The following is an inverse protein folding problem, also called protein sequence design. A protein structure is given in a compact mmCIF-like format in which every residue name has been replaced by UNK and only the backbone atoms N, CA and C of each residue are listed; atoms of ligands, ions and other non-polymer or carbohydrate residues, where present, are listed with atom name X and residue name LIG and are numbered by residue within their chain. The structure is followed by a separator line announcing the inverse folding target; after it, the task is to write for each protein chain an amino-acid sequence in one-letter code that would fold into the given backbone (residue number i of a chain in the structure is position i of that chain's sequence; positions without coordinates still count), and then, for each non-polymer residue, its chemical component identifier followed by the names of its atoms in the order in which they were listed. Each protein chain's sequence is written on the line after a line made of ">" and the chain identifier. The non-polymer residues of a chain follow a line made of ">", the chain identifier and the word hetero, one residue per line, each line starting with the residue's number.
data_IF_034052102767
#
_entry.id   IF_034052102767
#
_cell.length_a   1.000
_cell.length_b   1.000
_cell.length_c   1.000
_cell.angle_alpha   90.00
_cell.angle_beta   90.00
_cell.angle_gamma   90.00
#
_symmetry.space_group_name_H-M   'P 1'
#
loop_
_entity.id
_entity.type
_entity.pdbx_description
1 polymer ?
#
# COMPACT_ATOMS: atom_id res chain seq x y z
N UNK A 1 -11.71 -13.78 4.26
CA UNK A 1 -11.52 -13.56 5.83
C UNK A 1 -10.92 -12.65 6.43
N UNK A 2 -10.84 -11.96 7.82
CA UNK A 2 -10.49 -11.32 7.80
C UNK A 2 -8.77 -11.13 8.04
N UNK A 3 -7.82 -10.32 7.84
CA UNK A 3 -6.59 -10.16 7.72
C UNK A 3 -5.12 -10.68 8.98
N UNK A 4 -6.01 -10.85 10.02
CA UNK A 4 -5.83 -11.26 11.37
C UNK A 4 -6.22 -13.04 10.80
N UNK A 5 -6.88 -13.21 10.25
CA UNK A 5 -6.99 -14.64 10.01
C UNK A 5 -6.00 -15.34 9.48
N UNK A 6 -5.77 -14.46 8.21
CA UNK A 6 -4.24 -14.80 7.54
C UNK A 6 -3.34 -15.10 8.26
N UNK A 7 -3.12 -13.55 8.84
CA UNK A 7 -1.46 -13.69 9.63
C UNK A 7 -1.26 -14.75 10.60
N UNK A 8 -2.84 -15.25 11.16
CA UNK A 8 -2.31 -15.99 12.22
C UNK A 8 -2.27 -17.33 11.44
N UNK A 9 -2.49 -17.94 10.36
CA UNK A 9 -2.49 -18.59 9.53
C UNK A 9 -0.89 -19.27 9.19
N UNK A 10 -0.52 -17.58 8.75
CA UNK A 10 0.70 -17.76 8.31
C UNK A 10 0.41 -18.15 6.69
N UNK A 11 -1.09 -18.11 6.32
CA UNK A 11 -1.43 -18.39 4.17
C UNK A 11 -3.06 -17.93 4.59
N UNK A 12 -3.43 -17.77 3.37
CA UNK A 12 -4.43 -17.73 2.54
C UNK A 12 -5.49 -19.09 2.47
N UNK A 13 -6.20 -19.09 3.81
CA UNK A 13 -6.86 -20.50 3.49
C UNK A 13 -8.28 -20.02 3.28
N UNK A 14 -8.46 -19.04 2.87
CA UNK A 14 -10.32 -18.96 2.11
C UNK A 14 -10.30 -18.84 0.79
N UNK A 15 -11.41 -18.90 0.03
CA UNK A 15 -12.21 -18.40 -1.32
C UNK A 15 -11.51 -17.12 -2.09
N UNK A 16 -10.41 -17.26 -2.96
CA UNK A 16 -10.11 -15.78 -3.40
C UNK A 16 -11.02 -15.70 -4.59
N UNK A 17 -11.27 -14.14 -4.90
CA UNK A 17 -12.59 -13.87 -5.84
C UNK A 17 -11.17 -12.60 -6.22
N UNK A 18 -10.86 -13.09 -7.59
CA UNK A 18 -9.31 -12.24 -8.28
C UNK A 18 -10.71 -11.74 -9.16
N UNK A 19 -10.32 -10.13 -9.29
CA UNK A 19 -10.52 -9.51 -10.44
C UNK A 19 -10.63 -9.32 -11.82
N UNK A 20 -10.94 -9.14 -12.81
CA UNK A 20 -10.73 -9.31 -13.89
C UNK A 20 -9.54 -9.21 -14.56
N UNK A 21 -8.87 -9.71 -15.20
CA UNK A 21 -7.42 -9.23 -15.84
C UNK A 21 -7.77 -8.07 -16.79
N UNK A 22 -7.06 -7.02 -16.53
CA UNK A 22 -6.71 -5.74 -17.40
C UNK A 22 -5.99 -5.96 -18.49
N UNK A 23 -6.66 -4.80 -19.53
CA UNK A 23 -6.19 -5.51 -20.75
C UNK A 23 -4.59 -4.95 -20.93
N UNK A 24 -4.12 -5.65 -22.02
CA UNK A 24 -2.56 -5.56 -22.21
C UNK A 24 -1.61 -4.42 -21.92
N UNK A 25 -0.70 -4.55 -20.93
CA UNK A 25 0.12 -3.64 -20.90
C UNK A 25 -0.61 -2.55 -19.30
N UNK A 26 -1.46 -2.95 -18.94
CA UNK A 26 -2.20 -2.53 -17.66
C UNK A 26 -1.77 -3.05 -16.47
N UNK A 27 -2.06 -2.88 -15.43
CA UNK A 27 -2.52 -3.48 -14.11
C UNK A 27 -3.23 -2.56 -12.98
N UNK A 28 -3.89 -3.18 -12.38
CA UNK A 28 -4.36 -2.72 -11.09
C UNK A 28 -3.82 -3.23 -9.63
N UNK A 29 -2.89 -2.98 -9.15
CA UNK A 29 -2.12 -2.83 -7.76
C UNK A 29 -2.86 -2.41 -6.64
N UNK A 30 -2.07 -2.57 -5.02
CA UNK A 30 -2.09 -1.95 -4.27
C UNK A 30 -3.50 -1.60 -3.91
N UNK A 31 -4.59 -2.17 -3.46
CA UNK A 31 -6.14 -2.43 -3.37
C UNK A 31 -6.34 -1.98 -1.69
N UNK A 32 -6.62 -0.61 -1.32
CA UNK A 32 -7.32 -0.49 -0.04
C UNK A 32 -8.71 -0.60 -0.18
N UNK A 33 -9.35 -0.84 0.81
CA UNK A 33 -10.95 -1.36 0.50
C UNK A 33 -11.90 -0.73 2.13
N UNK A 34 -12.96 0.17 1.86
CA UNK A 34 -14.35 0.49 2.51
C UNK A 34 -15.60 -0.12 2.17
N UNK A 35 -16.34 -0.68 3.35
CA UNK A 35 -17.50 -1.27 3.26
C UNK A 35 -18.26 0.07 3.84
N UNK A 36 -19.49 0.39 2.49
CA UNK A 36 -20.33 1.27 2.88
C UNK A 36 -22.05 0.83 2.15
N UNK A 37 -23.10 0.77 2.76
CA UNK A 37 -24.23 1.02 2.42
C UNK A 37 -24.19 -0.56 1.68
N UNK A 38 -23.89 -1.60 2.26
CA UNK A 38 -24.06 -2.93 1.33
C UNK A 38 -22.93 -3.09 0.01
N UNK A 39 -22.40 -1.99 0.15
CA UNK A 39 -20.99 -1.81 -0.68
C UNK A 39 -19.90 -2.19 -0.55
N UNK A 40 -19.02 -2.81 -1.29
CA UNK A 40 -17.64 -2.84 -0.91
C UNK A 40 -17.00 -2.17 -2.47
N UNK A 41 -16.15 -0.78 -1.75
CA UNK A 41 -15.56 0.27 -2.63
C UNK A 41 -13.85 0.09 -2.46
N UNK A 42 -13.34 -0.29 -3.63
CA UNK A 42 -12.44 -0.54 -3.56
C UNK A 42 -11.42 0.15 -4.24
N UNK A 43 -10.32 1.26 -3.31
CA UNK A 43 -8.91 2.36 -4.33
C UNK A 43 -8.09 0.96 -4.87
N UNK A 44 -7.76 1.46 -6.22
CA UNK A 44 -6.21 0.90 -6.12
C UNK A 44 -5.55 1.60 -7.12
N UNK A 45 -4.43 1.47 -7.32
CA UNK A 45 -3.86 2.14 -8.50
C UNK A 45 -3.99 1.04 -9.80
N UNK A 46 -4.07 2.26 -10.37
CA UNK A 46 -4.55 1.71 -11.80
C UNK A 46 -3.17 2.31 -12.97
N UNK A 47 -2.53 1.21 -13.32
CA UNK A 47 -1.11 1.56 -14.12
C UNK A 47 -1.53 1.08 -15.65
N UNK A 48 -0.71 1.82 -16.23
CA UNK A 48 -0.64 1.74 -18.14
C UNK A 48 0.84 1.90 -18.07
N UNK A 49 1.22 0.80 -18.55
CA UNK A 49 3.05 1.12 -19.33
C UNK A 49 3.81 1.66 -19.92
N UNK A 50 2.09 1.89 -21.13
CA UNK A 50 2.12 3.04 -22.40
C UNK A 50 2.42 4.22 -22.33
N UNK A 51 2.05 4.59 -20.92
CA UNK A 51 1.78 6.17 -20.67
C UNK A 51 3.19 6.38 -19.29
N UNK A 52 3.17 5.10 -18.52
CA UNK A 52 4.13 5.07 -17.39
C UNK A 52 3.71 5.75 -16.28
N UNK A 53 2.20 5.73 -16.26
CA UNK A 53 1.59 6.96 -15.37
C UNK A 53 0.37 6.02 -14.54
N UNK A 54 0.59 5.82 -13.08
CA UNK A 54 -0.44 5.33 -12.12
C UNK A 54 -1.07 6.20 -11.64
N UNK A 55 -2.85 6.22 -11.82
CA UNK A 55 -3.66 7.24 -11.35
C UNK A 55 -4.77 5.80 -10.24
N UNK A 56 -5.55 6.59 -9.36
CA UNK A 56 -6.45 5.75 -8.64
C UNK A 56 -7.68 5.91 -9.51
N UNK A 57 -8.12 4.36 -9.36
CA UNK A 57 -9.38 4.28 -9.50
C UNK A 57 -10.11 3.63 -8.21
N UNK A 58 -11.78 3.91 -8.43
CA UNK A 58 -12.33 2.93 -7.61
C UNK A 58 -13.24 1.96 -8.21
N UNK A 59 -13.38 0.54 -7.39
CA UNK A 59 -14.69 -0.06 -8.24
C UNK A 59 -15.27 -0.77 -6.98
N UNK A 60 -16.85 -0.82 -7.59
CA UNK A 60 -17.49 -1.12 -6.55
C UNK A 60 -18.36 -1.87 -6.56
N UNK A 61 -18.46 -3.09 -5.40
CA UNK A 61 -19.05 -3.92 -5.70
C UNK A 61 -20.02 -4.41 -4.73
N UNK A 62 -21.15 -5.21 -5.34
CA UNK A 62 -22.15 -5.57 -4.88
C UNK A 62 -21.72 -7.08 -3.04
N UNK A 63 -22.69 -6.82 -2.63
CA UNK A 63 -21.92 -8.57 -1.51
C UNK A 63 -21.86 -9.87 -2.59
N UNK A 64 -22.28 -9.90 -3.58
CA UNK A 64 -22.08 -11.05 -3.97
C UNK A 64 -21.03 -10.90 -4.88
N UNK A 65 -19.52 -9.74 -4.90
CA UNK A 65 -19.06 -9.39 -5.51
C UNK A 65 -18.92 -9.18 -7.48
N UNK A 66 -20.16 -9.04 -7.48
CA UNK A 66 -20.52 -8.69 -8.70
C UNK A 66 -20.09 -6.84 -8.95
N UNK A 67 -19.02 -6.56 -10.35
CA UNK A 67 -18.75 -5.32 -10.16
C UNK A 67 -20.23 -4.34 -10.54
N UNK A 68 -19.77 -3.64 -10.07
CA UNK A 68 -21.44 -2.42 -9.99
C UNK A 68 -21.11 -0.89 -10.70
N UNK A 69 -19.73 -0.56 -10.42
CA UNK A 69 -19.38 0.71 -11.06
C UNK A 69 -17.94 0.51 -10.96
N UNK A 70 -16.75 1.58 -12.08
CA UNK A 70 -15.40 1.56 -12.13
C UNK A 70 -15.49 3.02 -12.62
N UNK A 71 -14.32 3.69 -11.98
CA UNK A 71 -14.27 5.22 -12.41
C UNK A 71 -12.99 5.56 -12.05
N UNK A 72 -12.32 6.30 -12.66
CA UNK A 72 -11.52 7.32 -12.38
C UNK A 72 -11.86 8.22 -10.55
N UNK A 73 -10.79 7.55 -9.76
CA UNK A 73 -10.99 8.47 -8.33
C UNK A 73 -9.89 9.47 -8.38
N UNK A 74 -8.54 9.65 -8.69
CA UNK A 74 -7.61 10.00 -8.27
C UNK A 74 -6.73 10.54 -9.45
N UNK A 75 -6.37 11.58 -10.07
CA UNK A 75 -5.15 11.55 -11.14
C UNK A 75 -4.46 13.20 -10.81
N UNK A 76 -3.08 13.27 -11.08
CA UNK A 76 -2.62 14.17 -10.66
C UNK A 76 -1.07 13.67 -12.01
N UNK A 77 -0.34 15.15 -12.28
CA UNK A 77 0.43 15.28 -12.83
C UNK A 77 1.85 14.44 -12.85
N UNK A 78 1.86 13.63 -11.51
CA UNK A 78 2.56 12.27 -11.19
C UNK A 78 1.49 11.41 -11.07
N UNK A 79 2.69 9.94 -10.36
CA UNK A 79 2.31 9.12 -10.58
C UNK A 79 1.52 9.01 -8.79
N UNK A 80 0.23 8.03 -8.84
CA UNK A 80 0.17 7.89 -7.75
C UNK A 80 -0.34 6.12 -7.40
N UNK A 81 0.41 6.14 -6.17
CA UNK A 81 0.19 4.62 -5.85
C UNK A 81 -0.80 4.32 -4.46
N UNK A 82 -0.92 3.23 -3.75
CA UNK A 82 -0.68 2.62 -2.57
C UNK A 82 -1.94 3.84 -1.88
N UNK A 83 -3.01 3.88 -2.02
CA UNK A 83 -3.94 4.96 -2.08
C UNK A 83 -4.84 4.01 -0.36
N UNK A 84 -3.98 4.54 0.52
CA UNK A 84 -4.22 3.70 1.81
C UNK A 84 -5.53 4.25 2.37
N UNK A 85 -7.28 3.87 2.37
CA UNK A 85 -8.42 4.93 2.58
C UNK A 85 -8.45 4.51 4.03
N UNK A 86 -9.27 5.32 4.92
CA UNK A 86 -9.30 5.06 6.28
C UNK A 86 -10.21 6.09 6.90
N UNK A 87 -11.33 6.31 8.10
CA UNK A 87 -11.85 7.24 8.56
C UNK A 87 -11.09 7.76 9.90
N UNK A 88 -11.37 8.90 9.92
CA UNK A 88 -10.83 9.63 10.78
C UNK A 88 -11.65 11.04 11.13
N UNK A 89 -11.43 11.50 12.42
CA UNK A 89 -12.61 12.83 13.05
C UNK A 89 -13.46 12.93 12.23
N UNK A 90 -14.35 12.30 11.67
CA UNK A 90 -15.87 12.04 11.12
C UNK A 90 -15.93 12.64 9.63
N UNK A 91 -14.89 11.93 8.68
CA UNK A 91 -14.62 11.60 7.40
C UNK A 91 -13.70 10.81 7.03
N UNK A 92 -13.94 10.31 5.83
CA UNK A 92 -12.52 9.60 5.31
C UNK A 92 -11.61 10.19 4.40
N UNK A 93 -10.22 9.84 4.69
CA UNK A 93 -9.24 9.79 4.20
C UNK A 93 -8.66 9.45 3.30
N UNK A 94 -7.73 9.12 2.24
CA UNK A 94 -7.05 8.67 1.67
C UNK A 94 -5.63 9.52 1.47
N UNK A 95 -4.55 8.19 1.68
CA UNK A 95 -3.42 8.58 2.02
C UNK A 95 -2.21 7.87 0.46
N UNK A 96 -2.39 8.33 -0.78
CA UNK A 96 -1.52 7.72 -1.76
C UNK A 96 -0.38 8.08 -1.51
N UNK A 97 0.65 7.17 -2.45
CA UNK A 97 2.26 7.27 -2.13
C UNK A 97 2.15 8.37 -3.31
N UNK A 98 2.22 9.03 -3.72
CA UNK A 98 3.03 10.46 -4.45
C UNK A 98 4.34 10.93 -4.30
N UNK A 99 5.37 9.85 -4.72
CA UNK A 99 6.67 9.93 -4.88
C UNK A 99 7.09 11.35 -5.47
N UNK A 100 6.92 11.43 -6.64
CA UNK A 100 7.24 12.25 -7.88
C UNK A 100 6.91 13.76 -7.18
N UNK A 101 5.36 13.83 -6.26
CA UNK A 101 5.32 15.59 -6.15
C UNK A 101 6.12 15.57 -4.96
N UNK A 102 7.47 15.29 -4.58
CA UNK A 102 8.00 15.66 -3.85
C UNK A 102 7.45 15.27 -2.36
N UNK A 103 6.56 15.34 -1.87
CA UNK A 103 5.90 15.15 -0.67
C UNK A 103 4.63 14.31 -0.43
N UNK A 104 4.12 14.23 1.00
CA UNK A 104 2.98 13.51 0.83
C UNK A 104 1.79 14.19 0.97
N UNK A 105 0.63 14.02 0.81
CA UNK A 105 -0.41 14.96 0.68
C UNK A 105 -1.93 13.69 0.89
N UNK A 106 -2.44 14.37 2.11
CA UNK A 106 -3.53 13.59 2.64
C UNK A 106 -4.79 13.97 2.01
N UNK A 107 -5.79 13.31 1.09
CA UNK A 107 -7.04 13.78 0.56
C UNK A 107 -8.15 13.41 1.51
N UNK A 108 -9.11 14.58 1.48
CA UNK A 108 -10.35 14.33 2.38
C UNK A 108 -11.20 14.14 1.09
N UNK A 109 -12.76 12.76 1.54
CA UNK A 109 -13.31 13.03 0.76
C UNK A 109 -14.61 14.14 1.29
N UNK A 110 -14.99 14.68 0.31
CA UNK A 110 -16.87 15.11 -0.12
C UNK A 110 -17.92 14.54 -0.67
N UNK A 111 -17.60 13.64 -0.52
CA UNK A 111 -19.08 13.01 -2.17
C UNK A 111 -19.44 11.74 -1.93
N UNK A 112 -19.48 11.52 -0.32
CA UNK A 112 -19.83 9.78 -0.32
C UNK A 112 -18.75 9.01 -0.95
N UNK A 113 -17.44 8.78 -0.99
CA UNK A 113 -16.22 8.46 -1.85
C UNK A 113 -16.51 8.62 -3.13
N UNK A 114 -16.25 9.28 -3.10
CA UNK A 114 -16.02 10.22 -4.84
C UNK A 114 -16.00 11.35 -4.97
N UNK A 115 -15.43 12.02 -3.98
CA UNK A 115 -14.57 13.70 -4.37
C UNK A 115 -13.51 13.59 -2.90
N UNK A 116 -12.24 13.15 -3.84
CA UNK A 116 -11.06 13.68 -3.02
C UNK A 116 -10.37 14.82 -3.20
N UNK A 117 -10.32 15.45 -2.14
CA UNK A 117 -9.72 16.81 -2.63
C UNK A 117 -8.70 17.03 -1.53
N UNK A 118 -7.56 17.45 -1.95
CA UNK A 118 -5.95 17.43 -1.22
C UNK A 118 -6.67 18.71 -0.02
N UNK A 119 -6.11 18.14 1.00
CA UNK A 119 -6.70 18.75 2.49
C UNK A 119 -5.15 19.42 2.85
N UNK A 120 -4.25 18.53 3.15
CA UNK A 120 -2.74 18.93 3.68
C UNK A 120 -1.62 18.11 3.63
N UNK A 121 -0.57 19.03 3.49
CA UNK A 121 0.87 17.90 3.02
C UNK A 121 1.47 17.75 4.27
N UNK A 122 2.02 16.58 4.53
CA UNK A 122 2.64 15.51 5.63
C UNK A 122 3.86 16.26 5.46
N UNK A 123 4.54 17.15 6.18
CA UNK A 123 6.16 17.09 6.23
C UNK A 123 6.74 16.59 6.97
N UNK A 124 7.55 15.64 6.40
CA UNK A 124 8.51 14.46 7.04
C UNK A 124 9.92 15.04 6.58
N UNK A 125 11.07 14.38 7.15
CA UNK A 125 12.40 14.34 6.86
C UNK A 125 13.04 14.20 5.19
N UNK A 126 11.84 13.49 4.61
CA UNK A 126 11.76 13.10 3.48
C UNK A 126 10.48 12.79 2.56
N UNK A 127 10.61 12.46 1.28
CA UNK A 127 9.43 11.94 0.68
C UNK A 127 9.12 10.43 1.05
N UNK A 128 8.36 9.64 1.49
CA UNK A 128 7.98 9.11 2.00
C UNK A 128 7.41 8.05 0.74
N UNK A 129 7.72 6.45 1.12
CA UNK A 129 7.08 5.76 -0.02
C UNK A 129 6.29 4.44 1.03
N UNK A 130 5.22 3.97 -0.02
CA UNK A 130 4.09 3.49 0.80
C UNK A 130 3.58 4.06 2.16
N UNK A 131 3.51 4.89 2.62
CA UNK A 131 3.30 5.44 3.56
C UNK A 131 2.20 5.15 4.44
N UNK A 132 1.71 4.29 5.76
CA UNK A 132 0.90 3.87 6.10
C UNK A 132 0.72 4.31 7.50
N UNK A 133 -0.55 4.35 7.80
CA UNK A 133 -1.24 5.38 9.15
C UNK A 133 -1.82 4.39 9.68
N UNK A 134 -1.90 4.35 11.22
CA UNK A 134 -2.59 3.87 12.48
C UNK A 134 -2.75 5.29 13.45
N UNK A 135 -3.70 4.49 13.80
CA UNK A 135 -4.39 5.48 15.01
C UNK A 135 -4.16 4.49 16.04
N UNK A 136 -3.15 4.63 17.03
CA UNK A 136 -3.09 4.06 18.27
C UNK A 136 -3.21 5.13 19.52
N UNK A 137 -4.25 4.36 20.13
CA UNK A 137 -4.73 5.83 21.46
C UNK A 137 -4.98 6.69 21.10
N UNK A 138 -4.49 7.71 21.68
CA UNK A 138 -4.57 9.39 20.87
C UNK A 138 -3.74 9.70 20.27
N UNK A 139 -2.90 8.80 19.57
CA UNK A 139 -2.18 9.50 18.49
C UNK A 139 -2.07 8.92 17.30
N UNK A 140 -1.79 9.37 16.39
CA UNK A 140 -1.38 9.34 14.97
C UNK A 140 -0.19 8.94 14.51
N UNK A 141 0.09 7.35 13.81
CA UNK A 141 1.64 7.14 13.61
C UNK A 141 1.56 6.68 11.92
N UNK A 142 2.94 6.95 11.31
CA UNK A 142 3.21 6.44 9.98
C UNK A 142 4.28 5.92 10.20
N UNK A 143 4.56 5.10 9.15
CA UNK A 143 5.30 3.85 8.68
C UNK A 143 5.12 4.32 7.18
N UNK A 144 6.29 4.34 7.20
CA UNK A 144 6.90 4.70 5.34
C UNK A 144 8.55 4.24 5.35
N UNK A 145 8.76 3.79 4.05
CA UNK A 145 10.10 3.98 3.63
C UNK A 145 10.70 5.10 3.00
N UNK A 146 12.08 6.00 3.11
CA UNK A 146 12.41 6.76 2.64
C UNK A 146 13.21 6.57 1.61
N UNK A 147 12.27 7.81 0.59
CA UNK A 147 12.97 7.79 -1.10
C UNK A 147 14.52 8.36 -0.77
N UNK A 148 15.49 8.42 -0.19
CA UNK A 148 16.81 8.87 -0.44
C UNK A 148 17.45 8.06 -1.26
N UNK A 149 17.13 6.95 -1.86
CA UNK A 149 17.73 5.69 -2.91
C UNK A 149 16.87 4.83 -2.95
N UNK A 150 17.49 3.92 -3.94
CA UNK A 150 16.65 2.52 -4.24
C UNK A 150 16.96 1.81 -2.99
N UNK A 151 17.63 1.46 -2.74
CA UNK A 151 18.33 1.22 -1.39
C UNK A 151 17.60 1.05 -0.10
N UNK A 152 17.17 2.15 0.14
CA UNK A 152 16.50 2.92 1.53
C UNK A 152 15.22 2.38 1.26
N UNK A 153 14.54 2.90 -0.01
CA UNK A 153 13.22 2.41 -0.62
C UNK A 153 12.84 0.98 0.22
N UNK A 154 13.53 -0.12 0.04
CA UNK A 154 13.79 -1.51 0.12
C UNK A 154 13.91 -1.68 1.84
N UNK A 155 14.45 -0.98 2.34
CA UNK A 155 15.42 -1.75 2.77
C UNK A 155 15.25 -0.76 4.56
N UNK A 156 14.85 0.52 4.47
CA UNK A 156 14.43 1.25 5.77
C UNK A 156 13.22 1.49 6.30
N UNK A 157 13.15 1.40 7.47
CA UNK A 157 11.96 1.43 7.87
C UNK A 157 11.58 2.97 8.72
N UNK A 158 10.87 3.96 8.63
CA UNK A 158 11.02 5.83 8.98
C UNK A 158 9.49 5.30 9.42
N UNK A 159 9.06 5.86 10.70
CA UNK A 159 8.01 6.04 11.69
C UNK A 159 7.89 7.54 11.79
N UNK A 160 7.08 8.56 12.04
CA UNK A 160 6.50 9.48 12.53
C UNK A 160 5.45 9.05 13.53
N UNK A 161 5.23 10.71 14.19
CA UNK A 161 4.35 10.75 14.62
C UNK A 161 3.52 12.03 14.86
N UNK A 162 2.15 11.89 15.30
CA UNK A 162 1.43 13.39 15.41
C UNK A 162 0.59 13.14 16.75
N UNK A 163 -0.56 14.15 17.09
CA UNK A 163 -1.40 14.38 18.08
C UNK A 163 -2.31 14.69 17.26
N UNK A 164 -2.43 15.48 16.14
CA UNK A 164 -3.90 16.00 15.10
C UNK A 164 -3.26 15.03 13.28
N UNK A 165 -4.19 14.29 12.79
CA UNK A 165 -3.84 14.07 11.59
C UNK A 165 -3.10 14.57 10.54
N UNK A 166 -3.90 16.02 10.40
CA UNK A 166 -3.15 17.59 10.02
C UNK A 166 -1.99 17.30 10.14
N UNK A 167 -1.25 17.16 11.06
CA UNK A 167 0.05 17.16 11.94
C UNK A 167 0.06 18.88 12.69
N UNK A 168 1.09 19.37 13.64
CA UNK A 168 2.52 18.43 12.85
C UNK A 168 2.45 16.97 13.01
N UNK A 169 4.07 16.86 11.91
CA UNK A 169 4.49 15.77 12.39
C UNK A 169 5.68 15.58 12.89
N UNK A 170 5.68 14.77 13.38
CA UNK A 170 7.33 14.56 14.01
C UNK A 170 7.92 13.25 14.02
N UNK A 171 9.04 13.37 13.02
CA UNK A 171 9.94 11.78 12.67
C UNK A 171 10.28 11.26 14.35
N UNK A 172 10.07 9.75 14.27
CA UNK A 172 10.92 8.73 15.22
C UNK A 172 12.53 9.21 15.43
N UNK A 173 12.93 9.69 16.44
CA UNK A 173 14.30 10.22 16.98
C UNK A 173 15.16 8.78 16.34
N UNK A 174 14.52 7.55 16.26
CA UNK A 174 15.61 6.29 15.98
C UNK A 174 15.49 5.70 14.59
N UNK A 175 15.14 6.83 13.96
CA UNK A 175 15.36 6.78 12.10
C UNK A 175 16.19 6.61 11.59
N UNK A 176 16.46 5.73 10.98
CA UNK A 176 15.97 4.77 10.61
C UNK A 176 15.33 3.78 11.55
N UNK A 177 14.06 3.04 12.23
CA UNK A 177 14.05 2.37 13.61
C UNK A 177 13.98 0.82 12.85
N UNK A 178 14.33 0.42 11.61
CA UNK A 178 14.95 -0.73 11.01
C UNK A 178 15.39 -0.56 9.68
N UNK A 179 16.87 -1.55 9.39
CA UNK A 179 17.47 -1.70 7.92
C UNK A 179 17.65 -3.01 7.47
N UNK A 180 16.36 -3.10 7.32
CA UNK A 180 16.19 -4.84 6.98
C UNK A 180 15.34 -4.93 5.20
N UNK A 181 15.38 -5.61 4.02
CA UNK A 181 14.82 -5.62 2.93
C UNK A 181 13.58 -6.78 3.06
N UNK A 182 13.69 -7.75 4.27
CA UNK A 182 12.88 -8.23 4.16
C UNK A 182 11.42 -8.12 5.02
N UNK A 183 11.36 -6.68 5.67
CA UNK A 183 10.74 -6.11 6.81
C UNK A 183 10.76 -5.22 7.00
N UNK A 184 10.99 -4.10 5.98
CA UNK A 184 11.04 -2.69 6.33
C UNK A 184 10.07 -2.03 5.29
N UNK A 185 9.80 -2.68 4.45
CA UNK A 185 8.73 -1.21 3.25
C UNK A 185 7.57 -1.62 3.81
N UNK A 186 6.33 -0.68 3.81
CA UNK A 186 4.93 -1.19 4.57
C UNK A 186 4.36 -2.04 3.44
N UNK A 187 3.44 -2.91 3.49
CA UNK A 187 2.32 -3.56 2.41
C UNK A 187 1.46 -3.44 2.83
N UNK A 188 0.74 -2.63 3.45
CA UNK A 188 -1.18 -3.24 3.90
C UNK A 188 -1.37 -2.64 5.04
N UNK A 189 -2.76 -3.13 5.49
CA UNK A 189 -3.33 -2.72 6.71
C UNK A 189 -2.32 -2.83 8.00
N UNK A 190 -2.31 -1.70 9.07
CA UNK A 190 -1.73 -2.38 10.17
C UNK A 190 -2.96 -2.81 10.83
N UNK A 191 -2.62 -4.05 12.14
CA UNK A 191 -4.06 -4.65 12.45
C UNK A 191 -3.05 -4.43 13.98
N UNK A 192 -4.42 -4.38 15.34
CA UNK A 192 -4.70 -4.95 16.08
C UNK A 192 -4.39 -6.31 16.78
N UNK A 193 -3.31 -7.12 17.00
CA UNK A 193 -3.74 -8.55 17.08
C UNK A 193 -3.19 -9.19 18.59
N UNK A 194 -4.49 -9.53 19.30
CA UNK A 194 -3.77 -9.87 20.69
C UNK A 194 -2.95 -8.81 21.33
N UNK A 195 -3.38 -7.37 21.08
CA UNK A 195 -2.89 -6.65 21.85
C UNK A 195 -1.52 -6.17 21.27
N UNK A 196 -1.14 -7.04 20.14
CA UNK A 196 0.47 -6.16 19.46
C UNK A 196 0.32 -5.82 18.50
N UNK A 197 0.67 -4.61 17.59
CA UNK A 197 0.72 -3.99 16.36
C UNK A 197 1.15 -5.20 15.33
N UNK A 198 0.72 -5.06 14.75
CA UNK A 198 1.12 -6.23 12.87
C UNK A 198 1.11 -5.24 11.88
N UNK A 199 2.30 -4.75 11.66
CA UNK A 199 2.54 -4.50 10.30
C UNK A 199 2.88 -5.16 8.93
N UNK A 200 1.82 -5.12 7.84
CA UNK A 200 2.26 -5.96 7.49
C UNK A 200 3.58 -5.02 5.96
N UNK A 201 4.62 -5.90 5.96
CA UNK A 201 5.72 -5.63 5.31
C UNK A 201 5.74 -5.95 4.19
N UNK A 202 6.52 -5.72 3.13
CA UNK A 202 6.82 -6.21 1.88
C UNK A 202 8.48 -7.18 2.07
N UNK A 203 8.47 -8.72 1.69
CA UNK A 203 9.94 -9.51 1.85
C UNK A 203 10.66 -8.43 0.44
N UNK A 204 11.47 -7.85 0.00
CA UNK A 204 12.35 -7.75 -0.79
C UNK A 204 13.40 -8.26 -0.93
N UNK A 205 13.73 -9.41 -0.38
CA UNK A 205 15.19 -9.95 -0.55
C UNK A 205 15.41 -10.74 -1.57
N UNK A 206 14.42 -11.31 -2.52
CA UNK A 206 14.76 -11.66 -3.54
C UNK A 206 14.22 -11.17 -4.67
N UNK A 207 13.38 -10.05 -4.62
CA UNK A 207 12.77 -9.42 -5.45
C UNK A 207 11.57 -8.34 -5.17
N UNK A 208 11.66 -7.19 -5.60
CA UNK A 208 10.59 -6.35 -5.14
C UNK A 208 9.19 -6.75 -5.04
N UNK A 209 9.06 -6.49 -3.46
CA UNK A 209 7.44 -7.50 -3.22
C UNK A 209 7.33 -8.77 -3.57
N UNK A 210 8.38 -9.43 -3.24
CA UNK A 210 8.52 -11.22 -3.30
C UNK A 210 7.34 -11.93 -2.35
N UNK A 211 6.91 -11.63 -1.35
CA UNK A 211 6.27 -11.92 0.12
C UNK A 211 5.46 -10.73 0.50
N UNK A 212 4.55 -10.94 1.05
CA UNK A 212 4.27 -10.21 2.85
C UNK A 212 4.45 -11.04 4.05
N UNK A 213 4.92 -10.17 4.74
CA UNK A 213 5.40 -11.04 6.33
C UNK A 213 4.39 -9.82 7.12
N UNK A 214 4.36 -10.36 8.40
CA UNK A 214 3.86 -9.90 9.48
C UNK A 214 5.48 -8.85 10.07
N UNK A 215 5.29 -7.64 10.30
CA UNK A 215 6.15 -7.25 11.31
C UNK A 215 5.25 -6.77 12.78
N UNK A 216 5.65 -8.25 14.06
CA UNK A 216 5.33 -8.14 15.15
C UNK A 216 5.86 -6.31 16.07
N UNK A 217 5.40 -5.22 16.02
CA UNK A 217 5.86 -4.27 17.12
C UNK A 217 5.48 -4.42 18.41
N UNK A 218 6.15 -4.67 18.96
CA UNK A 218 6.42 -4.80 20.84
C UNK A 218 6.42 -3.16 21.49
N UNK A 219 7.23 -2.36 20.88
CA UNK A 219 7.29 -0.91 21.83
C UNK A 219 7.05 0.00 20.45
N UNK A 220 6.14 0.66 20.49
CA UNK A 220 6.20 2.17 19.81
C UNK A 220 5.92 3.24 20.81
N UNK A 221 6.79 3.95 21.13
CA UNK A 221 6.54 5.28 21.93
C UNK A 221 7.34 6.66 21.07
N UNK A 222 7.10 7.32 21.68
CA UNK A 222 8.09 9.09 20.87
C UNK A 222 9.64 8.80 20.57
N UNK A 223 9.92 7.81 21.51
CA UNK A 223 11.65 7.68 21.87
C UNK A 223 12.35 6.22 21.73
N UNK A 224 11.36 5.08 21.03
CA UNK A 224 11.90 4.34 21.37
C UNK A 224 10.99 3.12 20.25
N UNK A 225 11.53 2.41 19.44
CA UNK A 225 11.05 1.39 18.54
C UNK A 225 11.57 -0.13 18.46
N UNK A 226 10.84 -1.13 19.06
CA UNK A 226 11.05 -3.14 19.24
C UNK A 226 10.20 -3.56 18.53
N UNK A 227 10.74 -4.11 17.51
CA UNK A 227 10.23 -5.19 16.40
C UNK A 227 10.60 -6.38 15.85
N UNK A 228 9.49 -7.04 16.01
CA UNK A 228 9.94 -8.71 15.44
C UNK A 228 9.69 -8.94 13.99
N UNK A 229 10.18 -9.57 13.34
CA UNK A 229 9.60 -10.30 11.71
C UNK A 229 9.54 -11.32 11.80
N UNK A 230 7.73 -11.61 11.81
CA UNK A 230 7.10 -12.70 11.73
C UNK A 230 7.57 -13.62 10.82
N UNK A 231 7.04 -14.99 9.83
CA UNK A 231 7.15 -15.79 8.60
C UNK A 231 6.31 -15.12 7.75
N UNK A 232 6.87 -15.09 6.51
CA UNK A 232 6.48 -14.80 5.20
C UNK A 232 4.95 -15.58 4.39
N UNK A 233 4.09 -14.84 4.78
CA UNK A 233 3.23 -15.69 4.23
C UNK A 233 3.29 -16.34 2.81
N UNK A 234 2.80 -17.81 2.79
CA UNK A 234 2.73 -18.75 1.39
C UNK A 234 1.50 -17.92 0.41
N UNK A 235 2.25 -17.58 -0.55
CA UNK A 235 1.50 -17.63 -2.13
C UNK A 235 0.74 -18.26 -2.41
N UNK A 236 -0.68 -17.19 -2.72
CA UNK A 236 -1.66 -18.05 -3.22
C UNK A 236 -0.89 -18.91 -4.45
N UNK A 237 -1.90 -20.36 -4.36
CA UNK A 237 -1.31 -21.65 -5.44
C UNK A 237 -1.72 -20.90 -6.59
N UNK A 238 -1.31 -20.90 -7.98
CA UNK A 238 -1.71 -20.46 -9.56
C UNK A 238 -1.21 -19.58 -10.20
N UNK A 239 -1.53 -18.95 -10.95
CA UNK A 239 -0.82 -18.06 -11.88
C UNK A 239 -0.29 -17.44 -11.37
N UNK A 240 -0.75 -16.88 -10.60
CA UNK A 240 0.21 -15.28 -9.58
C UNK A 240 1.03 -15.66 -8.61
N UNK A 241 1.95 -16.32 -8.43
CA UNK A 241 2.80 -16.93 -7.77
C UNK A 241 4.62 -16.31 -7.93
N UNK A 242 4.47 -15.07 -8.73
CA UNK A 242 5.75 -14.57 -8.42
C UNK A 242 6.32 -13.08 -7.54
N UNK A 243 5.04 -13.44 -6.61
CA UNK A 243 5.23 -12.69 -5.58
C UNK A 243 4.20 -11.46 -5.44
N UNK A 244 3.91 -10.83 -3.66
CA UNK A 244 3.09 -10.36 -3.22
C UNK A 244 2.98 -9.40 -2.48
N UNK A 245 2.76 -8.32 -2.71
CA UNK A 245 3.02 -7.03 -2.14
C UNK A 245 2.06 -6.08 -1.31
N UNK A 246 0.95 -6.30 -1.53
CA UNK A 246 0.10 -5.77 -0.66
C UNK A 246 -1.05 -6.56 0.01
N UNK A 247 -1.63 -6.27 1.68
CA UNK A 247 -2.25 -7.28 2.05
C UNK A 247 -3.14 -6.15 2.89
N UNK A 248 -4.18 -5.85 2.65
CA UNK A 248 -4.65 -4.49 3.51
C UNK A 248 -6.35 -5.46 3.40
N UNK A 249 -6.60 -4.71 4.97
CA UNK A 249 -7.59 -5.03 5.42
C UNK A 249 -9.01 -4.07 5.26
N UNK A 250 -10.06 -4.99 4.92
CA UNK A 250 -11.28 -4.43 4.65
C UNK A 250 -12.38 -5.30 5.88
N UNK A 251 -12.78 -5.30 6.47
CA UNK A 251 -13.88 -5.49 7.75
C UNK A 251 -13.83 -7.21 7.82
N UNK A 252 -14.69 -7.78 7.38
CA UNK A 252 -14.43 -9.24 7.61
C UNK A 252 -13.49 -9.91 6.14
N UNK A 253 -12.98 -9.01 5.35
CA UNK A 253 -12.34 -9.39 4.08
C UNK A 253 -10.95 -8.99 4.23
N UNK A 254 -9.90 -9.64 2.93
CA UNK A 254 -9.03 -9.22 2.86
C UNK A 254 -8.66 -9.09 1.71
N UNK A 255 -7.81 -7.46 1.45
CA UNK A 255 -7.67 -7.63 0.16
C UNK A 255 -5.94 -7.36 -0.29
N UNK A 256 -5.63 -7.98 -1.42
CA UNK A 256 -4.63 -8.88 -1.89
C UNK A 256 -4.22 -8.31 -2.94
N UNK A 257 -2.30 -8.06 -3.13
CA UNK A 257 -2.07 -7.74 -4.77
C UNK A 257 -1.07 -9.48 -4.90
N UNK A 258 -0.95 -9.74 -5.79
CA UNK A 258 -0.13 -10.54 -6.08
C UNK A 258 0.36 -10.30 -7.42
N UNK A 259 1.39 -10.28 -7.73
CA UNK A 259 1.96 -10.30 -8.84
C UNK A 259 2.27 -12.14 -10.30
N UNK A 260 2.39 -11.94 -11.16
CA UNK A 260 3.13 -12.33 -12.43
C UNK A 260 4.26 -12.06 -13.41
N UNK A 261 5.06 -12.39 -13.79
CA UNK A 261 6.29 -11.85 -14.55
C UNK A 261 5.97 -12.79 -15.75
N UNK A 262 4.72 -11.85 -16.21
CA UNK A 262 5.03 -11.85 -17.72
C UNK A 262 6.30 -11.53 -18.75
N UNK A 263 6.46 -13.03 -19.06
CA UNK A 263 7.72 -13.45 -20.10
C UNK A 263 6.75 -13.16 -21.48
N UNK A 264 5.97 -12.88 -21.86
CA UNK A 264 5.80 -12.89 -23.03
C UNK A 264 6.57 -11.86 -24.36
N UNK A 265 6.78 -11.81 -25.29
CA UNK A 265 7.17 -11.60 -26.23
C UNK A 265 6.59 -9.99 -27.11
N UNK A 266 5.65 -9.73 -26.44
CA UNK A 266 5.42 -8.48 -26.38
C UNK A 266 5.65 -7.47 -24.58
N UNK A 267 5.87 -8.18 -23.73
CA UNK A 267 6.16 -7.71 -22.41
C UNK A 267 7.84 -7.54 -22.74
N UNK A 268 8.62 -8.66 -23.21
CA UNK A 268 10.12 -8.22 -23.99
C UNK A 268 10.33 -6.92 -24.93
N UNK A 269 9.21 -7.23 -25.76
CA UNK A 269 9.66 -5.90 -26.63
C UNK A 269 9.19 -4.55 -26.10
N UNK A 270 8.31 -4.49 -24.99
CA UNK A 270 8.39 -3.52 -24.28
C UNK A 270 9.53 -2.78 -23.63
N UNK A 271 10.25 -3.67 -22.95
CA UNK A 271 11.29 -4.00 -21.89
C UNK A 271 12.49 -3.73 -22.91
N UNK A 272 12.86 -3.97 -24.21
CA UNK A 272 13.67 -3.55 -25.34
C UNK A 272 13.31 -1.98 -25.55
N UNK A 273 12.36 -2.00 -25.94
CA UNK A 273 11.70 -0.25 -25.99
C UNK A 273 12.33 0.47 -25.06
N UNK A 274 12.10 0.24 -23.74
CA UNK A 274 11.83 1.32 -22.19
C UNK A 274 14.08 0.94 -22.10
N UNK A 275 14.69 0.14 -22.43
CA UNK A 275 16.01 0.34 -22.64
C UNK A 275 16.64 1.24 -23.65
N UNK A 276 15.67 1.31 -24.40
CA UNK A 276 16.30 1.69 -25.76
C UNK A 276 16.27 3.35 -25.52
N UNK A 277 14.96 3.62 -24.83
CA UNK A 277 14.68 5.01 -24.55
C UNK A 277 15.42 5.78 -23.88
N UNK A 278 15.62 5.20 -22.72
CA UNK A 278 16.72 5.66 -21.57
C UNK A 278 18.39 5.92 -22.22
N UNK A 279 18.95 5.19 -22.82
CA UNK A 279 19.82 5.93 -23.48
C UNK A 279 19.95 7.18 -24.61
N UNK A 280 18.46 7.39 -24.71
CA UNK A 280 18.35 8.44 -25.48
C UNK A 280 17.75 9.40 -24.39
N UNK A 281 17.77 9.49 -23.35
CA UNK A 281 17.53 10.75 -22.80
C UNK A 281 18.63 10.83 -21.77
N UNK A 282 19.95 10.22 -21.35
CA UNK A 282 21.03 11.17 -20.99
C UNK A 282 22.30 11.41 -21.74
#
# INVERSE_FOLDING_TARGET
>A
MPVQGIICAGRIDAPIHWFDEEPAFQFLADPFGWQQDDRLHVFAEHYDYRTRHGTIETLVFDRAMHLLDRRLCLREDWHLSYPQVFAADGAMWMLPEAHKSGGLTLYRDHGDLTDWRPECRIRLDGVPVDATILRLADRWWLFYSPATSKATKLSHLHVAWADELTGPWTCHRQNPVRTDYRSSRPGGTPAIINGRIMLPVQDCATTYGGAVRPLWIDRLDEGSFAAEMGDALALPTGAYHDGMHTLSACGDMTLIDVKRVDASVAGLALDLRRMLGEYRAG
#
